data_IF_165850073544
#
_entry.id   IF_165850073544
#
_cell.length_a   1.000
_cell.length_b   1.000
_cell.length_c   1.000
_cell.angle_alpha   90.00
_cell.angle_beta   90.00
_cell.angle_gamma   90.00
#
_symmetry.space_group_name_H-M   'P 1'
#
loop_
_entity.id
_entity.type
_entity.pdbx_description
1 polymer ?
#
# COMPACT_ATOMS: atom_id res chain seq x y z
N UNK A 1 5.70 -34.11 -11.70
CA UNK A 1 6.01 -33.32 -13.08
C UNK A 1 5.94 -31.96 -12.41
N UNK A 2 7.27 -31.40 -12.56
CA UNK A 2 7.67 -30.27 -12.37
C UNK A 2 6.88 -28.84 -13.24
N UNK A 3 6.08 -28.39 -12.42
CA UNK A 3 5.54 -27.12 -13.64
C UNK A 3 6.09 -25.49 -13.35
N UNK A 4 7.20 -25.44 -14.08
CA UNK A 4 7.47 -24.17 -13.93
C UNK A 4 6.85 -23.12 -15.08
N UNK A 5 5.88 -22.73 -13.50
CA UNK A 5 5.62 -21.74 -14.36
C UNK A 5 6.45 -20.59 -14.07
N UNK A 6 7.17 -20.12 -15.04
CA UNK A 6 7.02 -18.60 -15.33
C UNK A 6 6.57 -17.87 -14.94
N UNK A 7 6.37 -16.57 -14.42
CA UNK A 7 5.22 -15.58 -14.50
C UNK A 7 5.74 -14.69 -15.53
N UNK A 8 5.39 -14.63 -16.14
CA UNK A 8 5.63 -13.58 -17.62
C UNK A 8 4.96 -11.96 -17.79
N UNK A 9 4.94 -11.95 -16.23
CA UNK A 9 4.67 -10.05 -16.00
C UNK A 9 4.87 -9.02 -16.79
N UNK A 10 5.74 -9.07 -17.29
CA UNK A 10 6.10 -8.13 -18.38
C UNK A 10 7.20 -8.64 -19.56
N UNK A 11 5.97 -8.92 -20.84
CA UNK A 11 7.42 -9.01 -21.75
C UNK A 11 6.82 -7.94 -23.11
N UNK A 12 7.58 -6.98 -22.82
CA UNK A 12 8.02 -6.43 -24.22
C UNK A 12 7.35 -4.80 -23.97
N UNK A 13 8.10 -3.66 -24.18
CA UNK A 13 8.27 -2.81 -25.31
C UNK A 13 9.34 -1.49 -24.61
N UNK A 14 10.39 -1.69 -24.14
CA UNK A 14 11.05 -0.39 -24.02
C UNK A 14 11.25 0.13 -25.15
N UNK A 15 10.87 1.20 -25.83
CA UNK A 15 11.49 2.58 -27.08
C UNK A 15 12.07 3.24 -26.26
N UNK A 16 13.08 3.39 -26.54
CA UNK A 16 14.56 3.88 -26.53
C UNK A 16 13.31 5.42 -27.16
N UNK A 17 13.21 6.33 -26.93
CA UNK A 17 13.71 7.58 -27.02
C UNK A 17 14.44 8.55 -25.86
N UNK A 18 15.19 8.87 -26.73
CA UNK A 18 16.59 9.85 -25.96
C UNK A 18 16.31 10.87 -26.56
N UNK A 19 15.64 12.40 -25.43
CA UNK A 19 17.07 13.59 -25.41
C UNK A 19 16.46 14.31 -24.60
N UNK A 20 17.78 14.65 -23.82
CA UNK A 20 17.96 16.12 -22.81
C UNK A 20 18.22 16.22 -21.85
N UNK A 21 19.17 15.81 -21.32
CA UNK A 21 19.89 16.48 -20.27
C UNK A 21 19.14 17.63 -19.57
N UNK A 22 19.28 17.34 -18.17
CA UNK A 22 19.68 18.51 -16.98
C UNK A 22 19.12 18.16 -15.81
N UNK A 23 18.55 17.12 -15.29
CA UNK A 23 18.51 16.19 -13.81
C UNK A 23 19.84 15.87 -13.16
N UNK A 24 19.95 15.93 -11.86
CA UNK A 24 20.32 15.69 -10.87
C UNK A 24 20.57 14.51 -11.40
N UNK A 25 21.86 13.76 -11.55
CA UNK A 25 22.27 12.45 -12.00
C UNK A 25 21.60 11.17 -10.61
N UNK A 26 20.86 10.83 -11.13
CA UNK A 26 20.04 10.20 -9.95
C UNK A 26 20.86 8.86 -9.97
N UNK A 27 21.37 8.54 -9.05
CA UNK A 27 21.89 7.22 -8.47
C UNK A 27 20.96 6.08 -8.70
N UNK A 28 20.67 5.29 -9.50
CA UNK A 28 19.77 4.23 -9.94
C UNK A 28 20.40 2.93 -8.91
N UNK A 29 21.28 3.05 -8.79
CA UNK A 29 22.38 1.83 -8.16
C UNK A 29 21.80 2.04 -6.30
N UNK A 30 21.85 3.04 -6.02
CA UNK A 30 21.05 3.37 -4.68
C UNK A 30 19.97 3.32 -4.40
N UNK A 31 18.93 3.77 -6.03
CA UNK A 31 17.60 3.80 -5.86
C UNK A 31 16.97 2.20 -5.97
N UNK A 32 17.77 1.26 -6.31
CA UNK A 32 17.41 0.04 -6.69
C UNK A 32 17.62 -0.76 -5.19
N UNK A 33 18.53 -0.14 -4.50
CA UNK A 33 18.96 -0.82 -3.13
C UNK A 33 17.62 -0.20 -1.89
N UNK A 34 17.21 1.35 -2.36
CA UNK A 34 16.26 1.69 -1.29
C UNK A 34 14.83 1.11 -2.14
N UNK A 35 14.65 0.70 -2.96
CA UNK A 35 13.66 -0.14 -3.90
C UNK A 35 13.36 -1.42 -2.69
N UNK A 36 14.17 -2.18 -3.11
CA UNK A 36 14.63 -3.48 -2.50
C UNK A 36 14.18 -3.08 -0.93
N UNK A 37 14.99 -2.72 -0.23
CA UNK A 37 14.37 -2.34 1.38
C UNK A 37 13.10 -2.11 1.77
N UNK A 38 12.67 -0.86 0.84
CA UNK A 38 11.13 -0.74 0.77
C UNK A 38 10.28 -1.43 0.78
N UNK A 39 10.35 -2.48 -0.57
CA UNK A 39 9.67 -3.80 -0.20
C UNK A 39 10.13 -5.19 0.52
N UNK A 40 10.77 -4.75 0.95
CA UNK A 40 10.60 -5.76 2.60
C UNK A 40 9.97 -5.19 3.46
N UNK A 41 10.64 -3.97 3.82
CA UNK A 41 8.82 -3.52 4.72
C UNK A 41 7.49 -3.62 4.02
N UNK A 42 7.13 -3.63 3.17
CA UNK A 42 5.83 -3.86 2.48
C UNK A 42 5.30 -5.14 2.47
N UNK A 43 6.55 -6.19 2.31
CA UNK A 43 6.24 -7.56 2.69
C UNK A 43 6.10 -8.18 4.06
N UNK A 44 6.82 -7.56 4.94
CA UNK A 44 6.69 -8.10 6.45
C UNK A 44 5.24 -6.92 7.03
N UNK A 45 4.88 -5.74 6.60
CA UNK A 45 3.66 -5.38 6.95
C UNK A 45 2.37 -6.17 6.31
N UNK A 46 2.58 -6.73 5.02
CA UNK A 46 1.29 -7.59 4.41
C UNK A 46 1.64 -8.66 5.12
N UNK A 47 2.24 -9.37 5.67
CA UNK A 47 2.19 -10.53 6.54
C UNK A 47 1.85 -9.77 7.96
N UNK A 48 2.08 -9.18 8.45
CA UNK A 48 1.53 -8.71 10.11
C UNK A 48 -0.29 -9.01 9.47
N UNK A 49 -0.23 -8.36 8.61
CA UNK A 49 -2.02 -7.45 8.59
C UNK A 49 -2.70 -9.09 8.05
N UNK A 50 -2.25 -9.99 6.58
CA UNK A 50 -2.65 -11.42 6.57
C UNK A 50 -3.08 -12.45 8.06
N UNK A 51 -1.54 -12.13 8.63
CA UNK A 51 -1.70 -12.95 9.38
C UNK A 51 -2.82 -12.88 10.66
N UNK A 52 -3.06 -11.55 11.08
CA UNK A 52 -3.98 -10.93 11.75
C UNK A 52 -5.32 -11.04 11.88
N UNK A 53 -5.56 -10.22 10.63
CA UNK A 53 -6.60 -10.04 9.95
C UNK A 53 -8.01 -11.13 10.61
N UNK A 54 -7.98 -12.15 10.69
CA UNK A 54 -8.44 -12.97 10.63
C UNK A 54 -9.17 -13.48 12.34
N UNK A 55 -8.04 -12.86 13.07
CA UNK A 55 -8.39 -13.22 14.43
C UNK A 55 -8.88 -11.71 14.38
N UNK A 56 -8.68 -10.85 14.30
CA UNK A 56 -9.13 -9.57 14.27
C UNK A 56 -11.04 -10.05 14.32
N UNK A 57 -11.09 -10.23 12.70
CA UNK A 57 -13.05 -10.03 12.39
C UNK A 57 -13.26 -11.53 13.72
N UNK A 58 -12.85 -12.42 14.18
CA UNK A 58 -13.20 -13.41 15.16
C UNK A 58 -13.86 -12.91 15.96
N UNK A 59 -12.64 -12.24 16.65
CA UNK A 59 -12.53 -11.42 18.24
C UNK A 59 -13.99 -10.19 18.29
N UNK A 60 -13.80 -9.25 17.13
CA UNK A 60 -14.76 -8.05 17.16
C UNK A 60 -15.95 -8.28 16.68
N UNK A 61 -16.45 -9.40 15.59
CA UNK A 61 -17.66 -9.54 14.99
C UNK A 61 -17.88 -11.29 15.48
N UNK A 62 -18.03 -11.34 16.71
CA UNK A 62 -18.04 -13.15 17.02
C UNK A 62 -19.38 -13.69 17.00
N UNK A 63 -20.46 -13.12 16.03
CA UNK A 63 -21.82 -13.38 15.50
C UNK A 63 -22.02 -13.60 13.61
N UNK A 64 -20.87 -13.12 13.35
CA UNK A 64 -20.67 -12.81 11.79
C UNK A 64 -19.66 -13.79 11.84
N UNK A 65 -20.20 -15.34 10.63
CA UNK A 65 -19.37 -16.56 10.25
C UNK A 65 -18.91 -16.23 8.78
N UNK A 66 -19.43 -15.22 8.18
CA UNK A 66 -18.89 -14.87 6.50
C UNK A 66 -18.51 -13.86 6.99
N UNK A 67 -16.61 -13.59 6.11
CA UNK A 67 -16.36 -12.88 5.44
C UNK A 67 -17.09 -12.11 3.93
N UNK A 68 -17.88 -12.82 3.61
CA UNK A 68 -18.37 -12.51 2.45
C UNK A 68 -20.24 -10.90 2.72
N UNK A 69 -19.96 -11.51 4.26
CA UNK A 69 -20.61 -10.59 4.90
C UNK A 69 -19.99 -8.92 5.07
N UNK A 70 -19.26 -8.76 5.34
CA UNK A 70 -18.19 -7.64 5.53
C UNK A 70 -18.34 -7.29 3.91
N UNK A 71 -18.12 -8.18 2.87
CA UNK A 71 -17.94 -7.13 1.37
C UNK A 71 -19.00 -6.64 1.23
N UNK A 72 -20.01 -7.34 1.68
CA UNK A 72 -21.64 -6.83 0.71
C UNK A 72 -22.05 -5.49 1.72
N UNK A 73 -21.48 -5.40 3.27
CA UNK A 73 -21.51 -4.09 3.56
C UNK A 73 -20.34 -3.23 3.35
N UNK A 74 -19.60 -3.35 2.93
CA UNK A 74 -18.59 -2.58 2.07
C UNK A 74 -19.39 -2.15 0.49
N UNK A 75 -19.75 -2.93 -0.37
CA UNK A 75 -20.09 -3.09 -1.66
C UNK A 75 -21.35 -1.91 -1.50
N UNK A 76 -22.23 -1.65 -0.49
CA UNK A 76 -23.84 -1.25 -0.44
C UNK A 76 -23.68 0.16 -0.17
N UNK A 77 -22.70 0.17 0.74
CA UNK A 77 -22.22 1.49 1.49
C UNK A 77 -21.19 2.46 0.90
N UNK A 78 -20.60 1.68 -0.30
CA UNK A 78 -19.30 3.01 -1.18
C UNK A 78 -18.45 3.50 0.23
N UNK A 79 -18.37 2.68 1.03
CA UNK A 79 -16.90 3.47 2.00
C UNK A 79 -15.64 3.14 1.27
N UNK A 80 -14.93 4.23 0.86
CA UNK A 80 -14.08 4.29 0.24
C UNK A 80 -13.15 4.79 1.08
N UNK A 81 -12.28 4.13 2.32
CA UNK A 81 -10.90 4.70 2.72
C UNK A 81 -9.94 5.83 1.71
N UNK A 82 -9.84 4.86 1.28
CA UNK A 82 -8.91 5.32 0.06
C UNK A 82 -9.44 5.53 -1.51
N UNK A 83 -9.88 7.30 -1.25
CA UNK A 83 -10.39 7.52 -2.72
C UNK A 83 -9.08 7.51 -4.16
N UNK A 84 -10.35 7.61 -5.39
CA UNK A 84 -9.23 6.80 -6.61
C UNK A 84 -9.43 5.46 -6.76
N UNK A 85 -9.70 5.04 -5.98
CA UNK A 85 -9.67 2.94 -5.81
C UNK A 85 -10.39 2.54 -6.58
N UNK A 86 -10.68 2.50 -7.90
CA UNK A 86 -11.71 2.06 -8.79
C UNK A 86 -11.13 0.61 -9.62
N UNK A 87 -9.95 0.71 -8.88
CA UNK A 87 -8.85 -0.42 -9.62
C UNK A 87 -8.23 -1.24 -8.47
N UNK A 88 -8.67 -0.91 -7.07
CA UNK A 88 -8.05 -1.83 -6.10
C UNK A 88 -8.84 -3.38 -6.28
N UNK A 89 -8.61 -4.54 -6.11
CA UNK A 89 -9.24 -6.01 -5.71
C UNK A 89 -10.34 -5.27 -5.01
N UNK A 90 -11.57 -6.20 -5.43
CA UNK A 90 -12.82 -5.77 -4.90
C UNK A 90 -12.94 -7.14 -3.79
N UNK A 91 -12.66 -7.84 -3.52
CA UNK A 91 -12.74 -8.99 -2.37
C UNK A 91 -10.98 -8.74 -1.47
N UNK A 92 -11.01 -9.00 -0.67
CA UNK A 92 -10.20 -9.38 -0.12
C UNK A 92 -9.12 -10.99 -0.53
N UNK A 93 -8.09 -10.11 -0.34
CA UNK A 93 -7.16 -11.85 -0.97
C UNK A 93 -7.56 -11.90 -2.76
N UNK A 94 -7.99 -10.99 -3.25
CA UNK A 94 -8.61 -10.98 -4.76
C UNK A 94 -7.31 -10.51 -5.27
N UNK A 95 -6.50 -11.49 -6.36
CA UNK A 95 -5.46 -10.74 -6.48
C UNK A 95 -5.83 -9.35 -7.78
N UNK A 96 -4.51 -8.67 -7.52
CA UNK A 96 -4.69 -7.60 -8.52
C UNK A 96 -4.97 -8.03 -10.05
N UNK A 97 -6.26 -6.99 -10.33
CA UNK A 97 -6.82 -7.11 -11.96
C UNK A 97 -5.43 -7.45 -13.18
N UNK A 98 -5.36 -7.95 -13.66
CA UNK A 98 -4.64 -7.96 -15.08
C UNK A 98 -4.38 -6.59 -15.53
N UNK A 99 -5.44 -6.12 -16.09
CA UNK A 99 -5.48 -4.74 -16.85
C UNK A 99 -4.30 -3.54 -15.78
N UNK A 100 -5.03 -4.08 -14.73
CA UNK A 100 -4.17 -3.13 -14.03
C UNK A 100 -2.62 -3.56 -14.01
N UNK A 101 -2.13 -4.59 -14.04
CA UNK A 101 -0.63 -4.95 -14.04
C UNK A 101 -0.18 -4.58 -15.09
N UNK A 102 -0.82 -4.97 -16.82
CA UNK A 102 -0.47 -4.39 -17.90
C UNK A 102 -0.11 -2.57 -17.72
N UNK A 103 -1.40 -1.87 -17.53
CA UNK A 103 -0.48 -0.71 -17.46
C UNK A 103 0.54 -0.20 -16.62
N UNK A 104 0.49 -0.81 -15.01
CA UNK A 104 2.18 -0.86 -14.60
C UNK A 104 3.02 -0.92 -15.44
N UNK A 105 3.08 -2.19 -15.95
CA UNK A 105 3.88 -2.96 -17.19
C UNK A 105 4.55 -1.88 -18.35
N UNK A 106 3.33 -1.15 -18.55
CA UNK A 106 3.47 -0.14 -19.37
C UNK A 106 4.60 1.02 -19.67
N UNK A 107 4.63 1.09 -18.30
CA UNK A 107 5.26 2.85 -17.46
C UNK A 107 6.84 2.26 -17.80
N UNK A 108 7.41 3.71 -17.82
CA UNK A 108 8.95 3.60 -18.34
C UNK A 108 9.59 3.36 -16.85
N UNK A 109 9.92 2.90 -16.20
CA UNK A 109 10.64 2.82 -14.46
C UNK A 109 11.88 3.26 -14.23
N UNK A 110 12.60 3.78 -15.30
CA UNK A 110 13.66 4.16 -15.64
C UNK A 110 13.79 5.44 -15.70
N UNK A 111 12.35 6.23 -15.56
CA UNK A 111 12.88 7.98 -15.36
C UNK A 111 12.46 8.01 -14.17
N UNK A 112 13.19 9.04 -13.68
CA UNK A 112 13.27 9.32 -12.25
C UNK A 112 11.65 10.19 -12.08
N UNK A 113 10.93 10.57 -12.95
CA UNK A 113 9.99 11.38 -12.74
C UNK A 113 8.62 10.72 -12.32
N UNK A 114 9.02 9.75 -13.38
CA UNK A 114 7.87 7.98 -13.45
C UNK A 114 7.71 7.32 -12.20
N UNK A 115 8.90 7.24 -11.80
CA UNK A 115 8.94 6.35 -10.37
C UNK A 115 8.75 7.46 -8.98
N UNK A 116 9.30 8.47 -9.19
CA UNK A 116 8.83 9.85 -8.24
C UNK A 116 7.36 10.03 -8.45
N UNK A 117 6.86 10.25 -8.75
CA UNK A 117 5.03 10.70 -9.31
C UNK A 117 4.71 9.28 -8.83
N UNK A 118 4.68 8.01 -9.03
CA UNK A 118 4.35 6.79 -8.13
C UNK A 118 4.48 6.60 -6.99
N UNK A 119 5.68 6.96 -6.64
CA UNK A 119 5.86 7.12 -4.82
C UNK A 119 5.30 8.16 -4.35
N UNK A 120 5.46 9.18 -4.40
CA UNK A 120 4.11 10.73 -4.04
C UNK A 120 2.97 9.93 -3.43
N UNK A 121 2.35 9.25 -4.94
CA UNK A 121 0.98 8.55 -4.82
C UNK A 121 0.56 7.71 -3.59
N UNK A 122 1.94 7.01 -3.26
CA UNK A 122 2.03 5.66 -2.47
C UNK A 122 2.69 6.67 -1.13
N UNK A 123 2.63 7.68 -0.88
CA UNK A 123 3.15 8.24 0.44
C UNK A 123 2.15 9.38 0.94
N UNK A 124 1.77 9.59 0.01
CA UNK A 124 -0.09 10.31 0.54
C UNK A 124 -1.05 8.86 0.64
N UNK A 125 -0.86 7.89 0.25
CA UNK A 125 -1.58 6.90 0.81
C UNK A 125 -1.34 6.19 1.91
N UNK A 126 -0.13 5.93 1.97
CA UNK A 126 0.69 5.23 3.75
C UNK A 126 0.32 6.63 4.82
N UNK A 127 0.34 7.76 4.44
CA UNK A 127 -0.15 8.84 5.08
C UNK A 127 -1.81 8.57 5.63
N UNK A 128 -2.29 8.11 4.81
CA UNK A 128 -4.14 7.95 5.41
C UNK A 128 -4.25 6.89 6.06
N UNK A 129 -3.47 5.76 5.65
CA UNK A 129 -3.24 4.22 6.29
C UNK A 129 -3.06 4.94 7.71
N UNK A 130 -2.00 5.50 7.98
CA UNK A 130 -1.46 5.75 9.65
C UNK A 130 -2.54 5.84 10.61
N UNK A 131 -3.08 7.58 9.66
CA UNK A 131 -3.98 7.81 10.60
C UNK A 131 -5.42 7.37 10.87
N UNK A 132 -5.23 6.30 9.96
CA UNK A 132 -6.74 5.07 9.91
C UNK A 132 -6.38 4.46 11.25
N UNK A 133 -4.85 3.87 11.38
CA UNK A 133 -4.29 2.85 12.46
C UNK A 133 -4.02 3.64 13.97
N UNK A 134 -4.21 4.90 13.67
CA UNK A 134 -4.24 5.82 14.72
C UNK A 134 -5.47 5.78 15.89
N UNK A 135 -6.32 6.18 14.91
CA UNK A 135 -7.90 6.16 15.35
C UNK A 135 -8.32 4.88 15.44
N UNK A 136 -8.02 3.83 15.25
CA UNK A 136 -8.30 2.45 15.97
C UNK A 136 -7.69 2.03 17.29
N UNK A 137 -6.51 2.67 17.38
CA UNK A 137 -5.47 2.81 18.57
C UNK A 137 -6.14 3.33 19.52
N UNK A 138 -6.39 4.66 19.24
CA UNK A 138 -7.34 5.67 20.29
C UNK A 138 -8.29 4.78 20.45
N UNK A 139 -9.64 4.69 19.62
CA UNK A 139 -10.63 3.74 20.21
C UNK A 139 -10.44 2.97 21.30
N UNK A 140 -9.97 1.93 20.79
CA UNK A 140 -9.50 0.64 22.13
C UNK A 140 -8.85 1.28 23.01
N UNK A 141 -7.85 2.25 23.10
CA UNK A 141 -7.20 2.50 24.13
C UNK A 141 -8.18 3.13 25.07
N UNK A 142 -8.97 4.67 25.02
CA UNK A 142 -9.73 5.32 25.54
C UNK A 142 -11.40 4.73 25.85
N UNK A 143 -11.66 3.58 24.76
CA UNK A 143 -13.00 3.13 25.18
C UNK A 143 -12.81 1.78 26.13
N UNK A 144 -13.55 2.31 27.68
CA UNK A 144 -13.59 0.85 28.64
C UNK A 144 -14.00 0.16 28.31
N UNK A 145 -14.98 -0.12 27.48
CA UNK A 145 -15.99 -1.10 27.21
C UNK A 145 -14.75 -2.14 25.93
N UNK A 146 -13.72 -1.86 25.36
CA UNK A 146 -13.40 -2.79 25.02
C UNK A 146 -11.68 -2.42 25.24
N UNK A 147 -11.23 -2.08 25.86
CA UNK A 147 -9.93 -1.37 26.58
C UNK A 147 -9.68 -2.93 27.33
N UNK A 148 -10.22 -4.08 27.17
CA UNK A 148 -9.83 -5.57 27.61
C UNK A 148 -9.60 -6.67 26.51
N UNK A 149 -9.81 -5.68 24.98
CA UNK A 149 -8.78 -6.38 24.05
C UNK A 149 -7.64 -6.54 23.57
N UNK A 150 -6.76 -6.76 24.44
CA UNK A 150 -5.31 -6.51 24.32
C UNK A 150 -4.60 -6.91 23.02
N UNK A 151 -5.20 -8.76 22.87
CA UNK A 151 -5.16 -9.02 21.44
C UNK A 151 -5.21 -7.93 20.35
N UNK A 152 -6.21 -7.57 20.31
CA UNK A 152 -6.45 -6.53 19.24
C UNK A 152 -5.17 -5.24 18.89
N UNK A 153 -5.64 -4.87 20.05
CA UNK A 153 -4.80 -3.64 20.35
C UNK A 153 -2.85 -3.66 19.59
N UNK A 154 -2.61 -4.59 20.35
CA UNK A 154 -1.30 -5.55 19.81
C UNK A 154 -0.99 -6.12 18.70
N UNK A 155 -2.05 -6.42 18.03
CA UNK A 155 -2.10 -6.81 16.70
C UNK A 155 -1.94 -5.02 15.99
N UNK A 156 -3.07 -4.06 16.16
CA UNK A 156 -3.51 -3.21 15.67
C UNK A 156 -1.95 -2.04 15.77
N UNK A 157 -1.16 -2.10 17.23
CA UNK A 157 -0.40 -1.28 17.09
C UNK A 157 1.36 -1.96 16.40
N UNK A 158 1.50 -2.97 16.14
CA UNK A 158 2.77 -4.11 15.79
C UNK A 158 2.48 -3.69 13.61
N UNK A 159 1.24 -3.36 13.75
CA UNK A 159 0.42 -3.49 12.03
C UNK A 159 1.12 -1.83 11.89
N UNK A 160 0.75 -0.94 12.75
CA UNK A 160 1.16 0.85 13.31
C UNK A 160 2.70 0.51 13.07
N UNK A 161 3.59 -0.49 13.32
CA UNK A 161 5.03 0.21 13.63
C UNK A 161 5.47 -0.63 12.67
N UNK A 162 4.84 -1.80 11.35
CA UNK A 162 5.60 -1.83 10.95
C UNK A 162 5.14 -0.61 9.01
N UNK A 163 4.21 0.16 9.30
CA UNK A 163 3.63 1.22 8.36
C UNK A 163 4.10 2.37 8.73
N UNK A 164 4.88 2.22 9.85
CA UNK A 164 6.04 3.31 9.99
C UNK A 164 7.62 3.22 9.64
N UNK A 165 7.85 1.74 9.48
CA UNK A 165 9.16 1.39 8.73
C UNK A 165 8.80 1.72 7.54
N UNK A 166 7.49 1.46 7.02
CA UNK A 166 6.93 1.69 5.03
C UNK A 166 7.52 3.09 4.76
N UNK A 167 6.71 3.77 5.94
CA UNK A 167 7.24 5.44 5.63
C UNK A 167 8.45 6.04 5.62
N UNK A 168 9.65 6.03 6.59
CA UNK A 168 10.85 5.72 6.54
C UNK A 168 11.51 5.19 5.49
N UNK A 169 11.18 4.10 5.31
CA UNK A 169 11.92 3.71 4.07
C UNK A 169 11.66 4.11 2.66
N UNK A 170 10.51 4.63 2.60
CA UNK A 170 9.36 5.60 1.75
C UNK A 170 10.25 6.71 1.38
N UNK A 171 10.27 7.72 2.66
CA UNK A 171 11.11 8.79 2.68
C UNK A 171 12.59 9.18 2.37
N UNK A 172 13.10 8.13 2.89
CA UNK A 172 14.22 7.51 2.02
C UNK A 172 14.89 7.05 0.60
N UNK A 173 13.59 6.91 0.34
CA UNK A 173 13.93 6.19 -1.15
C UNK A 173 13.41 7.94 -2.07
N UNK A 174 12.46 8.67 -1.69
CA UNK A 174 11.62 9.48 -2.53
C UNK A 174 13.13 11.04 -2.43
N UNK A 175 13.50 10.83 -0.93
CA UNK A 175 14.96 11.91 -0.54
C UNK A 175 16.13 11.25 -1.85
N UNK A 176 16.35 10.22 -2.06
CA UNK A 176 16.95 9.67 -3.50
C UNK A 176 16.77 9.94 -4.60
N UNK A 177 15.73 10.53 -4.90
CA UNK A 177 15.16 11.02 -5.98
C UNK A 177 15.47 12.19 -6.12
N UNK A 178 15.77 13.51 -5.34
CA UNK A 178 15.92 14.73 -4.84
C UNK A 178 14.05 15.47 -4.94
N UNK A 179 13.23 14.70 -4.06
CA UNK A 179 12.64 15.17 -3.76
C UNK A 179 12.31 15.98 -2.63
N UNK A 180 12.00 17.29 -2.86
CA UNK A 180 11.46 18.02 -1.55
C UNK A 180 10.41 17.90 -0.98
N UNK A 181 10.84 17.83 0.57
CA UNK A 181 9.74 17.20 0.83
C UNK A 181 8.69 18.55 1.11
N UNK A 182 9.06 19.63 1.61
CA UNK A 182 8.58 21.07 2.16
C UNK A 182 7.53 21.03 1.20
N UNK A 183 7.52 20.51 -0.31
CA UNK A 183 6.03 21.10 -1.12
C UNK A 183 5.21 20.12 -1.01
N UNK A 184 5.32 19.15 -0.38
CA UNK A 184 4.29 17.82 -0.36
C UNK A 184 3.53 18.83 1.05
N UNK A 185 4.35 18.76 2.09
CA UNK A 185 3.34 19.34 3.36
C UNK A 185 2.35 20.03 3.41
N UNK A 186 2.79 21.23 2.01
CA UNK A 186 1.80 21.94 2.30
C UNK A 186 0.47 21.58 1.18
N UNK A 187 0.83 20.91 0.77
CA UNK A 187 -0.86 20.29 -0.10
C UNK A 187 -1.36 19.10 0.72
N UNK A 188 -0.83 18.40 1.22
CA UNK A 188 -1.32 17.13 2.03
C UNK A 188 -2.76 17.29 3.22
N UNK A 189 -3.87 18.27 3.20
CA UNK A 189 -4.60 18.36 3.95
C UNK A 189 -5.84 17.33 3.73
N UNK A 190 -6.31 16.39 3.47
CA UNK A 190 -6.85 15.53 2.77
C UNK A 190 -7.30 15.14 4.19
N UNK A 191 -8.49 15.68 5.20
CA UNK A 191 -8.92 14.91 6.55
C UNK A 191 -9.97 13.57 5.47
N UNK A 192 -9.77 12.64 6.20
CA UNK A 192 -10.61 11.40 6.85
C UNK A 192 -11.76 11.95 5.73
N UNK A 193 -12.48 11.39 4.77
CA UNK A 193 -13.80 11.31 4.18
C UNK A 193 -14.88 11.67 5.49
N UNK A 194 -15.17 12.90 5.27
CA UNK A 194 -16.55 12.96 6.46
C UNK A 194 -17.33 12.64 6.26
N UNK A 195 -18.17 11.76 5.21
CA UNK A 195 -19.09 10.62 4.96
C UNK A 195 -18.60 9.38 5.53
N UNK A 196 -17.27 9.22 5.75
CA UNK A 196 -16.96 7.79 6.53
C UNK A 196 -16.90 7.26 7.84
N UNK A 197 -17.72 8.15 8.83
CA UNK A 197 -17.21 8.66 10.11
C UNK A 197 -18.60 8.54 10.54
N UNK A 198 -19.23 6.94 10.67
CA UNK A 198 -20.33 6.01 11.01
C UNK A 198 -19.99 6.01 12.88
N UNK A 199 -20.33 7.04 13.53
CA UNK A 199 -20.49 6.58 15.33
C UNK A 199 -21.09 5.64 15.55
N UNK A 200 -22.29 5.16 14.88
CA UNK A 200 -22.80 4.03 15.50
C UNK A 200 -22.21 2.90 14.95
N UNK A 201 -21.35 2.28 14.15
CA UNK A 201 -20.36 1.31 14.54
C UNK A 201 -18.85 1.14 14.23
N UNK A 202 -18.36 1.74 15.12
CA UNK A 202 -16.70 1.98 15.33
C UNK A 202 -16.15 0.81 14.59
N UNK A 203 -16.12 -0.71 14.77
CA UNK A 203 -15.62 -1.75 14.56
C UNK A 203 -15.84 -1.93 12.79
N UNK A 204 -17.12 -1.69 12.69
CA UNK A 204 -16.97 -1.63 11.10
C UNK A 204 -16.10 -0.73 10.19
N UNK A 205 -15.71 0.69 10.51
CA UNK A 205 -15.00 1.50 10.12
C UNK A 205 -13.82 1.04 10.15
N UNK A 206 -13.24 0.17 11.27
CA UNK A 206 -11.98 0.09 11.76
C UNK A 206 -11.67 -1.13 10.66
N UNK A 207 -12.61 -2.18 10.84
CA UNK A 207 -12.44 -3.62 9.28
C UNK A 207 -12.29 -2.90 8.54
N UNK A 208 -12.82 -1.67 7.82
CA UNK A 208 -12.59 -1.18 6.81
C UNK A 208 -11.12 -0.16 6.47
N UNK A 209 -10.75 -0.18 7.17
CA UNK A 209 -9.58 0.89 8.00
C UNK A 209 -8.30 -0.39 7.61
N UNK A 210 -8.57 -1.53 7.94
CA UNK A 210 -7.69 -3.00 8.03
C UNK A 210 -7.66 -3.45 6.73
N UNK A 211 -9.34 -3.65 5.94
CA UNK A 211 -9.12 -4.42 4.75
C UNK A 211 -8.64 -3.50 4.01
N UNK A 212 -8.80 -2.06 3.66
CA UNK A 212 -8.17 -1.11 3.36
C UNK A 212 -6.47 -1.05 2.70
N UNK A 213 -5.80 -1.48 4.26
CA UNK A 213 -4.57 -1.55 4.41
C UNK A 213 -4.08 -2.80 3.92
N UNK A 214 -4.66 -3.90 3.79
CA UNK A 214 -3.93 -4.90 3.33
C UNK A 214 -4.26 -4.82 1.53
N UNK A 215 -4.92 -4.36 0.97
CA UNK A 215 -5.86 -4.54 -0.22
C UNK A 215 -4.77 -3.72 -0.68
N UNK A 216 -4.36 -2.59 0.03
CA UNK A 216 -3.03 -1.41 -0.49
C UNK A 216 -1.66 -2.11 -0.55
N UNK A 217 -1.41 -2.43 0.81
CA UNK A 217 -0.06 -3.00 0.81
C UNK A 217 -0.18 -4.22 -0.41
N UNK A 218 -0.58 -5.44 -0.64
CA UNK A 218 -1.04 -6.11 -1.92
C UNK A 218 -0.50 -5.83 -2.85
N UNK A 219 -1.72 -4.61 -3.42
CA UNK A 219 -0.98 -3.74 -4.45
C UNK A 219 0.26 -3.33 -4.66
N UNK A 220 1.09 -2.69 -3.57
CA UNK A 220 2.41 -2.65 -3.46
C UNK A 220 3.57 -3.90 -3.37
N UNK A 221 2.86 -4.52 -3.35
CA UNK A 221 3.89 -6.07 -3.68
C UNK A 221 4.06 -6.00 -4.97
N UNK A 222 2.66 -5.92 -5.81
CA UNK A 222 2.62 -6.40 -7.43
C UNK A 222 3.66 -5.26 -8.02
N UNK A 223 3.20 -3.87 -7.68
CA UNK A 223 3.69 -2.50 -8.03
C UNK A 223 5.39 -2.81 -7.92
N UNK A 224 6.06 -2.85 -6.75
CA UNK A 224 6.81 -2.56 -6.05
C UNK A 224 8.08 -4.10 -7.01
N UNK A 225 7.21 -5.14 -7.22
CA UNK A 225 7.79 -6.28 -7.86
C UNK A 225 7.88 -5.99 -9.58
N UNK A 226 7.36 -5.42 -10.14
CA UNK A 226 7.28 -4.58 -11.76
C UNK A 226 8.41 -3.70 -11.75
N UNK A 227 7.99 -2.45 -10.72
CA UNK A 227 9.20 -1.37 -10.72
C UNK A 227 10.71 -2.17 -10.76
N UNK A 228 10.79 -3.18 -9.89
CA UNK A 228 12.19 -3.80 -9.63
C UNK A 228 12.62 -4.46 -10.76
N UNK A 229 12.01 -5.49 -11.33
CA UNK A 229 12.39 -6.28 -12.64
C UNK A 229 12.56 -5.28 -13.75
N UNK A 230 11.95 -4.15 -13.70
CA UNK A 230 11.91 -3.01 -14.45
C UNK A 230 13.51 -2.33 -14.74
N UNK A 231 13.61 -1.93 -13.43
CA UNK A 231 15.07 -1.27 -13.20
C UNK A 231 16.14 -1.87 -13.54
N UNK A 232 15.78 -3.33 -13.02
CA UNK A 232 17.00 -4.27 -12.78
C UNK A 232 17.09 -4.97 -14.30
N UNK A 233 16.74 -4.90 -15.51
CA UNK A 233 16.07 -5.02 -16.65
C UNK A 233 16.92 -4.33 -17.66
N UNK A 234 16.91 -2.94 -17.14
CA UNK A 234 17.14 -1.76 -17.90
C UNK A 234 19.11 -1.70 -17.90
N UNK A 235 19.36 -1.82 -16.26
CA UNK A 235 20.78 -2.14 -16.31
C UNK A 235 21.54 -3.90 -17.19
N UNK A 236 20.62 -4.79 -17.61
CA UNK A 236 21.55 -5.71 -17.87
C UNK A 236 21.69 -5.47 -19.95
N UNK A 237 21.08 -4.49 -20.29
CA UNK A 237 21.02 -3.70 -21.65
C UNK A 237 21.96 -2.43 -22.04
N UNK A 238 22.24 -2.07 -20.58
CA UNK A 238 23.57 -0.60 -21.16
C UNK A 238 24.97 -1.58 -21.21
N UNK A 239 25.69 -1.32 -22.01
CA UNK A 239 26.95 -1.85 -21.98
C UNK A 239 27.65 -0.65 -21.77
#
# INVERSE_FOLDING_TARGET
MISNTKNPMCMHRIQKDDKDDSSSLVNFDQVQSLLKSFSLQVDLAFAEINHGILDYITHVFPNTDSIEDFHKIWSWKKLDWLQGANEMPKELLEPVPQDYQDKICSMDWTKADTLLTKLLIMEDKYHRLDMGLDKIIEHYKNNPTVRNQSNVITFITRLKDKTSKIKWSLSSLLESLNYDKATLEASNSNPMPKDYVNKETPDLEHWVILREIMNYLELCQVELKIILESIQRSEKISP
#
